data_IF_774115371234
#
_entry.id   IF_774115371234
#
_cell.length_a   1.000
_cell.length_b   1.000
_cell.length_c   1.000
_cell.angle_alpha   90.00
_cell.angle_beta   90.00
_cell.angle_gamma   90.00
#
_symmetry.space_group_name_H-M   'P 1'
#
loop_
_entity.id
_entity.type
_entity.pdbx_description
1 polymer ?
#
# COMPACT_ATOMS: atom_id res chain seq x y z
N UNK A 1 32.07 -43.04 30.77
CA UNK A 1 32.19 -41.21 31.37
C UNK A 1 32.28 -40.54 30.02
N UNK A 2 31.64 -40.24 29.29
CA UNK A 2 31.84 -39.88 28.06
C UNK A 2 31.73 -38.06 28.12
N UNK A 3 32.53 -37.09 27.74
CA UNK A 3 32.24 -36.03 28.04
C UNK A 3 31.13 -34.95 27.63
N UNK A 4 30.89 -34.16 28.70
CA UNK A 4 29.75 -33.28 27.74
C UNK A 4 30.25 -32.51 27.16
N UNK A 5 30.48 -32.05 25.42
CA UNK A 5 30.31 -31.33 24.82
C UNK A 5 29.63 -29.88 25.48
N UNK A 6 30.42 -28.86 25.76
CA UNK A 6 30.19 -27.41 25.89
C UNK A 6 29.63 -26.88 25.21
N UNK A 7 28.08 -26.43 24.96
CA UNK A 7 27.38 -25.61 23.99
C UNK A 7 28.43 -24.22 24.16
N UNK A 8 29.15 -24.07 22.92
CA UNK A 8 29.64 -22.69 23.02
C UNK A 8 28.26 -21.86 22.46
N UNK A 9 28.01 -21.00 22.81
CA UNK A 9 26.62 -19.96 22.45
C UNK A 9 27.50 -19.38 21.05
N UNK A 10 27.06 -19.55 20.12
CA UNK A 10 27.23 -18.76 18.96
C UNK A 10 26.51 -16.92 19.15
N UNK A 11 27.46 -16.33 19.04
CA UNK A 11 26.91 -14.97 19.14
C UNK A 11 26.09 -14.61 17.52
N UNK A 12 24.67 -14.62 18.19
CA UNK A 12 23.88 -14.29 16.90
C UNK A 12 24.21 -12.68 16.79
N UNK A 13 24.93 -12.53 15.77
CA UNK A 13 25.45 -10.93 15.44
C UNK A 13 24.27 -10.48 14.59
N UNK A 14 23.69 -9.46 16.10
CA UNK A 14 22.46 -8.54 15.38
C UNK A 14 22.67 -7.71 14.52
N UNK A 15 22.09 -7.49 13.14
CA UNK A 15 22.36 -6.88 12.14
C UNK A 15 22.55 -5.24 12.42
N UNK A 16 23.52 -4.78 12.28
CA UNK A 16 23.43 -3.24 12.70
C UNK A 16 21.64 -2.32 12.05
N UNK A 17 21.06 -2.09 12.77
CA UNK A 17 19.64 -1.59 13.01
C UNK A 17 20.12 -0.56 11.60
N UNK A 18 19.41 -0.82 10.42
CA UNK A 18 19.58 0.60 10.10
C UNK A 18 18.78 1.39 9.51
N UNK A 19 18.74 2.68 9.46
CA UNK A 19 17.68 4.17 10.01
C UNK A 19 16.41 3.76 9.78
N UNK A 20 15.75 3.05 8.73
CA UNK A 20 14.72 2.06 9.02
C UNK A 20 14.19 1.14 10.02
N UNK A 21 14.88 0.48 10.84
CA UNK A 21 14.81 -0.22 11.75
C UNK A 21 14.55 0.34 12.92
N UNK A 22 14.88 1.85 13.38
CA UNK A 22 14.56 2.55 14.41
C UNK A 22 12.96 2.13 14.88
N UNK A 23 12.28 2.01 15.46
CA UNK A 23 10.65 2.48 16.10
C UNK A 23 10.65 3.02 16.07
N UNK A 24 9.89 4.43 15.34
CA UNK A 24 9.37 5.81 15.03
C UNK A 24 8.88 6.10 17.09
N UNK A 25 10.00 7.15 17.36
CA UNK A 25 9.22 7.56 18.74
C UNK A 25 7.65 8.40 18.60
N UNK A 26 7.46 8.27 19.85
CA UNK A 26 5.69 8.26 19.90
C UNK A 26 5.65 9.50 18.77
N UNK A 27 5.71 10.78 18.80
CA UNK A 27 5.40 11.99 18.03
C UNK A 27 5.30 11.48 16.66
N UNK A 28 6.55 10.19 16.06
CA UNK A 28 6.73 10.40 14.98
C UNK A 28 5.72 8.66 14.25
N UNK A 29 5.13 8.09 15.38
CA UNK A 29 4.42 6.62 15.24
C UNK A 29 2.98 7.08 14.10
N UNK A 30 2.49 7.78 14.39
CA UNK A 30 1.26 8.10 13.60
C UNK A 30 1.41 8.96 11.94
N UNK A 31 2.75 9.56 12.05
CA UNK A 31 2.91 10.20 10.32
C UNK A 31 3.64 8.86 9.99
N UNK A 32 4.48 8.10 10.40
CA UNK A 32 5.12 7.12 9.56
C UNK A 32 4.01 6.07 9.41
N UNK A 33 2.69 5.76 10.44
CA UNK A 33 1.66 4.76 9.87
C UNK A 33 1.21 5.72 9.00
N UNK A 34 0.79 6.64 8.38
CA UNK A 34 -0.05 7.48 6.94
C UNK A 34 1.13 7.51 6.02
N UNK A 35 2.15 7.60 5.93
CA UNK A 35 3.03 7.55 4.92
C UNK A 35 3.15 5.81 4.44
N UNK A 36 3.22 5.17 5.68
CA UNK A 36 3.13 3.66 5.44
C UNK A 36 2.13 2.86 4.49
N UNK A 37 1.11 3.62 5.20
CA UNK A 37 -0.17 2.95 4.27
C UNK A 37 -0.26 3.96 2.72
N UNK A 38 0.52 5.26 2.59
CA UNK A 38 0.07 5.69 1.58
C UNK A 38 1.05 5.07 0.20
N UNK A 39 2.08 4.85 1.11
CA UNK A 39 2.67 3.88 0.09
C UNK A 39 2.45 2.93 -0.60
N UNK A 40 2.13 1.88 1.05
CA UNK A 40 1.51 0.27 0.46
C UNK A 40 -0.07 0.54 -0.59
N UNK A 41 -1.18 1.65 -0.52
CA UNK A 41 -2.02 1.68 -1.35
C UNK A 41 -1.85 2.23 -2.46
N UNK A 42 -0.27 3.50 -2.81
CA UNK A 42 0.00 3.93 -3.85
C UNK A 42 0.63 2.71 -4.59
N UNK A 43 1.58 1.24 -4.58
CA UNK A 43 2.00 0.54 -4.93
C UNK A 43 0.74 -0.05 -5.45
N UNK A 44 0.09 -0.59 -4.44
CA UNK A 44 -1.38 -1.09 -5.09
C UNK A 44 -2.03 -0.34 -5.88
N UNK A 45 -2.02 0.76 -5.79
CA UNK A 45 -3.10 1.04 -6.89
C UNK A 45 -2.09 1.34 -8.67
N UNK A 46 -1.12 2.09 -8.13
CA UNK A 46 0.13 1.60 -9.73
C UNK A 46 0.02 0.36 -10.63
N UNK A 47 0.01 -0.76 -9.69
CA UNK A 47 -0.06 -2.32 -10.41
C UNK A 47 -1.43 -2.56 -10.81
N UNK A 48 -2.45 -1.58 -9.96
CA UNK A 48 -4.15 -2.10 -10.63
C UNK A 48 -4.37 -1.19 -11.93
N UNK A 49 -3.80 0.26 -11.98
CA UNK A 49 -3.68 1.03 -13.17
C UNK A 49 -2.75 0.46 -14.55
N UNK A 50 -1.56 -0.23 -14.17
CA UNK A 50 -0.59 -0.57 -15.20
C UNK A 50 -1.13 -2.08 -16.04
N UNK A 51 -1.78 -2.97 -14.78
CA UNK A 51 -2.28 -4.13 -15.46
C UNK A 51 -3.76 -3.52 -16.12
N UNK A 52 -4.52 -3.35 -15.33
CA UNK A 52 -5.71 -2.09 -15.84
C UNK A 52 -5.48 -1.84 -17.49
N UNK A 53 -4.01 -0.96 -18.12
CA UNK A 53 -3.76 -0.69 -19.35
C UNK A 53 -3.24 -1.57 -20.14
N UNK A 54 -3.05 -2.64 -19.73
CA UNK A 54 -2.72 -3.69 -20.61
C UNK A 54 -3.48 -4.47 -21.54
N UNK A 55 -5.06 -4.20 -20.81
CA UNK A 55 -6.41 -5.01 -21.15
C UNK A 55 -7.12 -3.69 -21.94
N UNK A 56 -7.04 -2.62 -21.65
CA UNK A 56 -7.85 -1.55 -22.15
C UNK A 56 -7.94 -1.07 -23.78
N UNK A 57 -8.58 -1.00 -24.55
CA UNK A 57 -8.71 -0.78 -25.83
C UNK A 57 -9.69 0.36 -26.43
N UNK A 58 -9.03 1.26 -27.01
CA UNK A 58 -9.95 2.16 -27.82
C UNK A 58 -10.30 3.71 -26.62
N UNK A 59 -11.82 3.35 -26.74
CA UNK A 59 -12.73 4.42 -25.70
C UNK A 59 -12.30 3.99 -24.55
N UNK A 60 -11.81 2.70 -23.82
CA UNK A 60 -12.25 2.40 -22.56
C UNK A 60 -10.90 2.77 -21.71
N UNK A 61 -9.97 3.43 -23.02
CA UNK A 61 -8.52 3.81 -21.89
C UNK A 61 -9.34 5.12 -21.02
N UNK A 62 -10.30 5.61 -21.38
CA UNK A 62 -10.97 6.83 -20.38
C UNK A 62 -11.28 6.37 -18.78
N UNK A 63 -11.24 5.15 -18.63
CA UNK A 63 -11.29 4.67 -17.76
C UNK A 63 -9.73 4.97 -16.64
N UNK A 64 -8.48 5.16 -17.02
CA UNK A 64 -7.37 5.48 -16.62
C UNK A 64 -7.60 6.83 -16.01
N UNK A 65 -8.15 8.16 -16.97
CA UNK A 65 -7.97 9.40 -16.12
C UNK A 65 -9.60 9.74 -15.71
N UNK A 66 -10.07 8.41 -15.62
CA UNK A 66 -10.96 8.92 -14.23
C UNK A 66 -10.59 8.04 -12.95
N UNK A 67 -9.93 6.77 -13.16
CA UNK A 67 -9.66 6.37 -11.76
C UNK A 67 -8.86 6.61 -11.19
N UNK A 68 -7.85 7.18 -11.67
CA UNK A 68 -6.24 7.87 -11.21
C UNK A 68 -6.94 8.83 -10.36
N UNK A 69 -7.49 9.84 -11.14
CA UNK A 69 -7.84 11.42 -10.00
C UNK A 69 -8.85 10.86 -9.12
N UNK A 70 -9.65 9.82 -9.16
CA UNK A 70 -10.80 9.40 -7.92
C UNK A 70 -9.68 8.80 -6.71
N UNK A 71 -8.48 8.45 -6.98
CA UNK A 71 -7.76 7.78 -6.08
C UNK A 71 -7.05 8.66 -5.54
N UNK A 72 -6.53 9.74 -5.90
CA UNK A 72 -5.87 10.85 -5.81
C UNK A 72 -6.85 11.70 -4.68
N UNK A 73 -8.13 11.96 -5.15
CA UNK A 73 -9.09 12.54 -4.48
C UNK A 73 -9.06 11.95 -2.58
N UNK A 74 -9.13 10.24 -2.99
CA UNK A 74 -8.97 9.65 -2.02
C UNK A 74 -7.99 9.55 -0.79
N UNK A 75 -7.04 9.63 -1.32
CA UNK A 75 -5.61 10.29 -0.82
C UNK A 75 -5.60 11.82 -0.01
N UNK A 76 -6.34 12.75 -1.13
CA UNK A 76 -6.32 14.14 -0.68
C UNK A 76 -7.09 14.24 0.78
N UNK A 77 -8.45 13.29 0.58
CA UNK A 77 -9.52 12.98 1.86
C UNK A 77 -8.89 12.26 2.50
N UNK A 78 -7.85 11.71 2.57
CA UNK A 78 -7.55 10.26 3.82
C UNK A 78 -6.36 11.60 4.62
N UNK A 79 -5.57 12.31 4.13
CA UNK A 79 -5.05 13.23 4.61
C UNK A 79 -5.36 14.09 5.56
N UNK A 80 -6.55 14.90 4.82
CA UNK A 80 -7.03 15.86 5.32
C UNK A 80 -7.99 15.39 6.94
N UNK A 81 -8.75 14.68 6.48
CA UNK A 81 -9.65 13.72 7.25
C UNK A 81 -8.71 13.19 9.01
N UNK A 82 -7.03 12.56 8.19
CA UNK A 82 -6.29 12.78 9.39
C UNK A 82 -5.82 13.70 10.13
N UNK A 83 -5.55 14.71 9.58
CA UNK A 83 -5.17 16.28 9.95
C UNK A 83 -6.57 16.77 11.42
N UNK A 84 -7.51 16.01 11.11
CA UNK A 84 -8.47 16.30 11.89
C UNK A 84 -9.24 15.56 13.02
N UNK A 85 -8.74 14.36 13.02
CA UNK A 85 -9.11 13.05 13.75
C UNK A 85 -9.39 11.53 13.83
N UNK A 86 -9.00 10.61 13.99
CA UNK A 86 -8.97 9.13 14.18
C UNK A 86 -9.96 8.66 13.37
N UNK A 87 -11.55 8.95 13.74
CA UNK A 87 -12.30 8.52 12.76
C UNK A 87 -12.64 9.33 10.99
N UNK A 88 -12.26 10.13 10.89
CA UNK A 88 -12.48 11.26 9.53
C UNK A 88 -11.83 10.60 8.60
N UNK A 89 -10.96 9.70 8.32
CA UNK A 89 -10.00 9.29 7.22
C UNK A 89 -11.20 8.28 6.38
N UNK A 90 -12.22 7.98 6.88
CA UNK A 90 -12.65 6.41 6.54
C UNK A 90 -13.06 6.34 5.18
N UNK A 91 -13.87 8.17 4.89
CA UNK A 91 -14.30 8.62 3.65
C UNK A 91 -13.13 8.05 2.64
N UNK A 92 -11.86 9.10 2.75
CA UNK A 92 -10.59 8.56 1.84
C UNK A 92 -9.98 7.31 1.79
N UNK A 93 -10.60 6.83 2.68
CA UNK A 93 -9.68 5.53 2.83
C UNK A 93 -11.31 4.22 1.76
N UNK A 94 -12.05 4.92 1.67
CA UNK A 94 -13.42 4.04 0.96
C UNK A 94 -12.86 4.57 -0.12
N UNK A 95 -12.44 5.72 -0.67
CA UNK A 95 -12.38 5.95 -2.13
C UNK A 95 -11.14 5.71 -2.63
N UNK A 96 -10.26 5.41 -2.09
CA UNK A 96 -8.66 4.86 -2.18
C UNK A 96 -9.06 3.35 -2.92
N UNK A 97 -9.47 2.92 -1.92
CA UNK A 97 -9.95 1.09 -1.58
C UNK A 97 -10.92 0.87 -3.00
N UNK A 98 -11.97 1.05 -3.13
CA UNK A 98 -13.10 1.49 -3.88
C UNK A 98 -12.40 1.86 -5.38
N UNK A 99 -11.76 2.57 -5.57
CA UNK A 99 -10.80 2.90 -7.02
C UNK A 99 -9.99 1.65 -7.61
N UNK A 100 -8.85 1.45 -6.48
CA UNK A 100 -8.23 0.58 -6.83
C UNK A 100 -8.81 -0.76 -7.08
N UNK A 101 -9.83 -1.06 -6.29
CA UNK A 101 -10.57 -2.29 -6.37
C UNK A 101 -11.02 -2.76 -7.94
N UNK A 102 -11.58 -1.61 -8.02
CA UNK A 102 -12.29 -1.51 -9.44
C UNK A 102 -11.39 -1.75 -10.49
N UNK A 103 -9.93 -0.73 -10.42
CA UNK A 103 -9.13 -0.97 -11.72
C UNK A 103 -8.64 -2.73 -11.94
N UNK A 104 -8.42 -3.01 -10.40
CA UNK A 104 -8.34 -5.15 -10.73
C UNK A 104 -9.33 -5.65 -11.04
N UNK A 105 -10.37 -5.33 -10.70
CA UNK A 105 -11.69 -5.81 -11.17
C UNK A 105 -12.33 -6.03 -12.48
N UNK A 106 -12.41 -5.05 -12.88
CA UNK A 106 -12.25 -4.55 -14.25
C UNK A 106 -11.07 -5.61 -15.47
N UNK A 107 -10.01 -5.03 -14.71
CA UNK A 107 -8.90 -5.93 -15.55
C UNK A 107 -8.97 -7.72 -15.23
N UNK A 108 -9.53 -7.76 -14.73
CA UNK A 108 -10.18 -9.11 -14.65
C UNK A 108 -10.96 -9.90 -15.22
N UNK A 109 -11.79 -8.77 -15.37
CA UNK A 109 -12.94 -9.51 -16.21
C UNK A 109 -13.12 -8.96 -17.53
N UNK A 110 -11.68 -8.19 -18.01
CA UNK A 110 -11.62 -8.16 -19.43
C UNK A 110 -11.18 -9.54 -19.93
N UNK A 111 -9.54 -10.04 -18.62
CA UNK A 111 -9.05 -10.93 -19.11
C UNK A 111 -9.73 -12.15 -19.47
N UNK A 112 -11.00 -12.52 -18.38
CA UNK A 112 -11.94 -13.50 -17.96
C UNK A 112 -12.82 -13.67 -19.20
N UNK A 113 -12.93 -12.28 -19.79
CA UNK A 113 -13.72 -12.43 -21.60
C UNK A 113 -12.63 -12.69 -22.24
N UNK A 114 -11.41 -12.97 -22.07
CA UNK A 114 -10.67 -13.27 -23.49
C UNK A 114 -9.75 -12.33 -24.25
N UNK A 115 -9.79 -11.46 -23.59
CA UNK A 115 -8.76 -9.75 -23.68
C UNK A 115 -7.47 -9.12 -23.36
#
# INVERSE_FOLDING_TARGET
>A
MFEGGGQHPVPVRRRPAGSADAAPGARLALPAAVLQNSLEQTVLAVSAHLVLATVLRGEEMILLPVLVPLYLVGRGFFALGYAQGAAAPAFGMALTGASTIAAFGIAVVLMGLGR
#
